data_IF_195842344658
#
_entry.id   IF_195842344658
#
_cell.length_a   1.000
_cell.length_b   1.000
_cell.length_c   1.000
_cell.angle_alpha   90.00
_cell.angle_beta   90.00
_cell.angle_gamma   90.00
#
_symmetry.space_group_name_H-M   'P 1'
#
loop_
_entity.id
_entity.type
_entity.pdbx_description
1 polymer ?
#
# COMPACT_ATOMS: atom_id res chain seq x y z
N UNK A 1 20.24 0.91 -10.10
CA UNK A 1 20.16 1.22 -8.62
C UNK A 1 19.46 0.16 -8.06
N UNK A 2 19.29 -0.90 -7.07
CA UNK A 2 17.81 -1.59 -6.83
C UNK A 2 17.75 -0.65 -5.63
N UNK A 3 16.69 0.31 -5.33
CA UNK A 3 16.01 0.67 -4.50
C UNK A 3 15.62 -0.26 -3.26
N UNK A 4 15.97 -0.40 -2.44
CA UNK A 4 15.67 -0.96 -1.42
C UNK A 4 14.66 -0.67 -0.50
N UNK A 5 13.14 -1.30 -1.07
CA UNK A 5 11.77 -0.79 -0.57
C UNK A 5 11.66 -1.50 0.82
N UNK A 6 12.80 -0.57 1.96
CA UNK A 6 12.14 -1.16 3.61
C UNK A 6 11.54 -0.12 3.50
N UNK A 7 10.78 -0.16 4.91
CA UNK A 7 9.53 0.73 5.61
C UNK A 7 10.19 1.92 5.73
N UNK A 8 11.42 1.71 6.38
CA UNK A 8 12.49 2.98 7.05
C UNK A 8 12.08 3.83 6.18
N UNK A 9 12.97 3.67 4.28
CA UNK A 9 13.35 4.51 3.34
C UNK A 9 11.89 5.09 3.00
N UNK A 10 11.02 4.09 2.47
CA UNK A 10 9.61 4.77 2.32
C UNK A 10 8.61 5.85 3.25
N UNK A 11 9.20 5.32 4.83
CA UNK A 11 9.11 6.59 5.56
C UNK A 11 9.45 7.76 5.87
N UNK A 12 10.67 7.97 5.48
CA UNK A 12 11.66 8.68 5.59
C UNK A 12 11.70 9.69 4.28
N UNK A 13 11.52 9.10 2.78
CA UNK A 13 12.07 9.44 2.10
C UNK A 13 10.84 9.95 1.38
N UNK A 14 9.08 9.84 1.34
CA UNK A 14 8.07 9.32 0.31
C UNK A 14 7.12 9.90 1.78
N UNK A 15 6.87 9.55 3.12
CA UNK A 15 6.30 10.00 4.18
C UNK A 15 6.53 11.27 4.44
N UNK A 16 7.63 11.58 4.68
CA UNK A 16 8.03 12.73 5.09
C UNK A 16 7.23 14.14 4.66
N UNK A 17 6.97 13.82 3.39
CA UNK A 17 6.84 14.84 2.15
C UNK A 17 5.15 14.88 1.91
N UNK A 18 4.67 14.13 2.72
CA UNK A 18 3.33 14.07 3.19
C UNK A 18 3.15 15.26 3.91
N UNK A 19 2.04 16.43 3.44
CA UNK A 19 1.26 17.42 5.03
C UNK A 19 0.58 16.61 5.78
N UNK A 20 0.77 17.13 6.90
CA UNK A 20 0.03 16.26 8.36
C UNK A 20 -1.22 15.35 7.92
N UNK A 21 -1.29 14.46 8.53
CA UNK A 21 -1.98 13.23 7.54
C UNK A 21 -3.47 13.80 8.68
N UNK A 22 -3.64 14.53 8.02
CA UNK A 22 -5.81 14.77 7.72
C UNK A 22 -6.02 14.30 6.21
N UNK A 23 -6.02 12.92 6.49
CA UNK A 23 -6.71 11.61 6.22
C UNK A 23 -8.25 12.03 6.47
N UNK A 24 -9.18 12.59 5.86
CA UNK A 24 -10.61 12.60 5.89
C UNK A 24 -11.28 10.91 6.65
N UNK A 25 -10.51 9.81 6.26
CA UNK A 25 -10.64 8.87 7.12
C UNK A 25 -9.51 8.01 7.81
N UNK A 26 -9.27 6.79 8.67
CA UNK A 26 -8.15 6.20 9.17
C UNK A 26 -8.20 5.28 8.26
N UNK A 27 -7.19 4.96 7.54
CA UNK A 27 -6.73 3.69 6.73
C UNK A 27 -6.70 2.61 7.45
N UNK A 28 -6.98 1.58 7.20
CA UNK A 28 -6.87 0.25 7.53
C UNK A 28 -6.00 -0.13 7.58
N UNK A 29 -5.09 0.25 6.37
CA UNK A 29 -3.42 -0.46 6.49
C UNK A 29 -2.88 1.09 6.54
N UNK A 30 -1.58 0.02 7.27
CA UNK A 30 -0.09 1.58 7.66
C UNK A 30 0.12 2.43 5.83
N UNK A 31 0.04 3.32 6.09
CA UNK A 31 0.86 4.25 4.44
C UNK A 31 1.67 3.55 3.59
N UNK A 32 2.79 3.19 4.54
CA UNK A 32 3.46 2.62 4.09
C UNK A 32 3.75 1.46 2.98
N UNK A 33 2.56 0.67 3.52
CA UNK A 33 2.27 -0.25 2.79
C UNK A 33 1.37 -0.27 1.28
N UNK A 34 0.89 1.02 1.78
CA UNK A 34 -0.23 1.44 0.35
C UNK A 34 1.31 1.92 -0.39
N UNK A 35 2.23 2.82 -0.13
CA UNK A 35 2.94 3.41 -1.10
C UNK A 35 3.78 2.12 -2.13
N UNK A 36 4.33 1.35 -0.95
CA UNK A 36 4.74 -0.16 -1.19
C UNK A 36 4.57 -0.60 -2.38
N UNK A 37 3.12 -1.07 -2.38
CA UNK A 37 2.20 -1.55 -3.48
C UNK A 37 2.10 -0.22 -4.83
N UNK A 38 1.89 0.77 -4.52
CA UNK A 38 2.04 1.54 -5.48
C UNK A 38 3.40 1.50 -6.21
N UNK A 39 4.83 1.79 -5.53
CA UNK A 39 6.05 1.85 -6.64
C UNK A 39 6.06 0.53 -6.73
N UNK A 40 5.61 -0.62 -6.41
CA UNK A 40 5.64 -2.30 -6.99
C UNK A 40 4.62 -2.01 -8.36
N UNK A 41 3.58 -1.48 -8.51
CA UNK A 41 2.91 -1.54 -9.79
C UNK A 41 3.80 -0.50 -10.56
N UNK A 42 4.72 0.38 -10.02
CA UNK A 42 5.10 1.23 -11.28
C UNK A 42 6.06 0.50 -11.17
N UNK A 43 6.97 -0.26 -10.87
CA UNK A 43 8.24 -0.49 -11.39
C UNK A 43 7.66 -2.28 -12.36
N UNK A 44 6.84 -2.71 -11.59
CA UNK A 44 6.53 -3.95 -12.62
C UNK A 44 5.54 -3.72 -13.61
N UNK A 45 4.67 -2.50 -13.93
CA UNK A 45 3.56 -2.10 -14.74
C UNK A 45 2.22 -3.14 -14.95
N UNK A 46 2.21 -3.92 -13.70
CA UNK A 46 0.97 -4.68 -13.84
C UNK A 46 -0.26 -4.07 -13.38
N UNK A 47 -1.49 -4.71 -14.01
CA UNK A 47 -2.57 -4.41 -13.61
C UNK A 47 -2.53 -4.36 -12.13
N UNK A 48 -3.77 -2.97 -11.69
CA UNK A 48 -4.32 -2.79 -10.01
C UNK A 48 -4.75 -4.20 -9.51
N UNK A 49 -5.53 -5.19 -10.42
CA UNK A 49 -5.94 -6.02 -10.13
C UNK A 49 -5.09 -7.86 -9.67
N UNK A 50 -4.09 -7.41 -10.32
CA UNK A 50 -2.94 -8.42 -10.39
C UNK A 50 -2.09 -8.24 -9.14
N UNK A 51 -2.17 -7.21 -8.92
CA UNK A 51 -1.13 -6.71 -7.26
C UNK A 51 -1.01 -8.26 -6.36
N UNK A 52 0.31 -8.48 -5.88
CA UNK A 52 0.13 -9.68 -4.98
C UNK A 52 0.33 -9.10 -3.11
N UNK A 53 -1.81 -8.39 -3.24
CA UNK A 53 -2.02 -7.76 -1.83
C UNK A 53 -1.39 -8.84 -1.23
N UNK A 54 -1.32 -9.99 -0.95
CA UNK A 54 -1.06 -11.58 -0.02
C UNK A 54 0.39 -11.04 0.61
N UNK A 55 1.52 -10.03 0.21
CA UNK A 55 2.51 -10.04 -0.05
C UNK A 55 2.84 -8.54 0.45
N UNK A 56 2.05 -7.57 0.70
CA UNK A 56 2.10 -6.62 0.91
C UNK A 56 1.07 -5.57 2.44
N UNK A 57 -0.23 -6.70 2.62
CA UNK A 57 -1.01 -6.47 3.35
C UNK A 57 -1.21 -7.84 4.41
N UNK A 58 -1.73 -7.62 5.49
CA UNK A 58 -2.07 -8.51 6.92
C UNK A 58 -3.18 -9.55 6.00
N UNK A 59 -3.63 -10.45 6.57
CA UNK A 59 -4.52 -11.17 6.05
C UNK A 59 -5.76 -10.74 6.73
N UNK A 60 -5.77 -10.38 7.91
CA UNK A 60 -7.28 -9.21 8.02
C UNK A 60 -7.56 -8.16 7.32
N UNK A 61 -6.87 -7.45 6.42
CA UNK A 61 -7.05 -6.15 5.45
C UNK A 61 -7.50 -6.80 4.16
N UNK A 62 -6.98 -8.11 4.10
CA UNK A 62 -7.59 -9.00 2.80
C UNK A 62 -8.90 -9.19 2.77
N UNK A 63 -8.71 -9.86 3.67
CA UNK A 63 -10.87 -10.29 4.95
C UNK A 63 -11.54 -9.12 4.26
N UNK A 64 -11.36 -8.39 4.51
CA UNK A 64 -11.87 -6.72 4.64
C UNK A 64 -11.96 -6.13 3.68
N UNK A 65 -10.84 -6.49 2.38
CA UNK A 65 -11.21 -6.06 0.66
C UNK A 65 -12.06 -6.62 0.30
N UNK A 66 -12.37 -8.45 0.33
CA UNK A 66 -12.80 -9.25 -0.15
C UNK A 66 -14.27 -9.16 -0.10
N UNK A 67 -14.86 -8.33 1.62
CA UNK A 67 -15.96 -8.81 1.89
C UNK A 67 -16.64 -7.64 1.34
N UNK A 68 -15.71 -6.37 0.72
CA UNK A 68 -16.33 -5.06 -0.33
C UNK A 68 -16.74 -5.65 -1.31
N UNK A 69 -15.80 -6.30 -2.26
CA UNK A 69 -16.13 -7.02 -3.54
C UNK A 69 -17.09 -8.14 -3.90
N UNK A 70 -17.32 -8.64 -2.73
CA UNK A 70 -18.72 -9.65 -2.80
C UNK A 70 -20.35 -8.91 -2.62
N UNK A 71 -20.15 -7.82 -2.49
CA UNK A 71 -21.39 -7.11 -2.44
C UNK A 71 -21.31 -6.14 -3.67
N UNK A 72 -21.17 -6.54 -5.22
CA UNK A 72 -20.87 -5.68 -6.10
C UNK A 72 -21.51 -7.37 -6.81
#
# INVERSE_FOLDING_TARGET
MVVNLSKEFITEKILAFFPEKKLARKTKAPLWQIVKAIIYRLKTGCQWRELPIQSFFDEVLILLANSILLLQ
#
